data_IF_368445702864
#
_entry.id   IF_368445702864
#
_cell.length_a   1.000
_cell.length_b   1.000
_cell.length_c   1.000
_cell.angle_alpha   90.00
_cell.angle_beta   90.00
_cell.angle_gamma   90.00
#
_symmetry.space_group_name_H-M   'P 1'
#
loop_
_entity.id
_entity.type
_entity.pdbx_description
1 polymer ?
#
# COMPACT_ATOMS: atom_id res chain seq x y z
N UNK A 1 7.66 10.43 14.70
CA UNK A 1 6.81 10.89 13.82
C UNK A 1 5.85 9.88 13.67
N UNK A 2 5.06 9.35 12.65
CA UNK A 2 4.14 8.22 12.67
C UNK A 2 3.61 8.32 11.50
N UNK A 3 3.44 7.73 10.38
CA UNK A 3 2.28 8.07 9.07
C UNK A 3 1.94 6.92 8.77
N UNK A 4 0.36 7.71 8.79
CA UNK A 4 -0.53 6.67 7.86
C UNK A 4 -0.47 6.47 6.59
N UNK A 5 -0.37 5.07 6.05
CA UNK A 5 -0.43 4.83 4.67
C UNK A 5 -1.45 4.30 4.53
N UNK A 6 -3.11 4.60 3.63
CA UNK A 6 -4.05 4.36 3.59
C UNK A 6 -3.99 3.35 2.08
N UNK A 7 -3.85 2.24 2.07
CA UNK A 7 -4.22 1.92 0.55
C UNK A 7 -5.91 1.39 0.19
N UNK A 8 -6.16 0.94 -1.38
CA UNK A 8 -7.50 1.17 -1.43
C UNK A 8 -8.04 -0.65 -0.90
N UNK A 9 -9.17 -0.85 -1.41
CA UNK A 9 -9.56 -2.46 -0.65
C UNK A 9 -10.47 -2.40 -1.86
N UNK A 10 -10.53 -2.00 -3.28
CA UNK A 10 -11.22 -2.04 -4.05
C UNK A 10 -10.42 -2.63 -5.32
N UNK A 11 -10.86 -3.82 -5.91
CA UNK A 11 -10.09 -4.73 -6.99
C UNK A 11 -10.92 -4.98 -8.20
N UNK A 12 -12.05 -4.03 -8.72
CA UNK A 12 -12.50 -4.19 -9.95
C UNK A 12 -12.29 -3.23 -10.41
N UNK A 13 -12.19 -3.13 -12.02
CA UNK A 13 -11.76 -1.77 -12.85
C UNK A 13 -13.09 -1.47 -13.32
N UNK A 14 -14.05 -1.01 -12.66
CA UNK A 14 -15.07 -0.83 -12.76
C UNK A 14 -15.71 -1.66 -13.68
N UNK A 15 -16.92 -1.78 -14.30
CA UNK A 15 -17.45 -2.73 -15.27
C UNK A 15 -16.90 -3.55 -16.58
N UNK A 16 -15.44 -3.58 -16.70
CA UNK A 16 -14.35 -4.16 -17.64
C UNK A 16 -13.97 -5.37 -17.18
N UNK A 17 -14.78 -6.28 -16.62
CA UNK A 17 -14.56 -7.43 -15.87
C UNK A 17 -12.96 -7.54 -15.38
N UNK A 18 -12.05 -6.55 -15.72
CA UNK A 18 -10.43 -6.70 -15.26
C UNK A 18 -10.15 -6.36 -13.80
N UNK A 19 -9.34 -6.84 -13.17
CA UNK A 19 -8.84 -6.24 -11.80
C UNK A 19 -7.96 -5.23 -12.03
N UNK A 20 -8.02 -4.44 -10.84
CA UNK A 20 -7.43 -3.51 -10.20
C UNK A 20 -7.00 -3.66 -8.97
N UNK A 21 -6.25 -2.53 -8.33
CA UNK A 21 -5.73 -1.91 -6.96
C UNK A 21 -4.92 -1.13 -6.47
N UNK A 22 -4.27 -1.37 -5.21
CA UNK A 22 -3.06 -0.21 -5.69
C UNK A 22 -1.91 -0.74 -6.70
N UNK A 23 -1.01 0.66 -7.04
CA UNK A 23 -0.25 0.49 -7.65
C UNK A 23 1.40 -0.65 -7.09
N UNK A 24 1.96 -1.03 -7.33
CA UNK A 24 3.35 -1.24 -6.29
C UNK A 24 4.11 -0.56 -6.40
N UNK A 25 4.51 0.12 -7.08
CA UNK A 25 5.64 1.29 -7.01
C UNK A 25 5.39 2.42 -6.23
N UNK A 26 3.66 2.73 -6.30
CA UNK A 26 3.58 4.21 -5.39
C UNK A 26 3.17 3.43 -4.32
N UNK A 27 3.36 2.20 -3.53
CA UNK A 27 3.25 1.74 -2.49
C UNK A 27 5.48 1.48 -2.14
N UNK A 28 5.31 0.84 -2.73
CA UNK A 28 7.24 0.53 -1.92
C UNK A 28 7.97 1.81 -2.11
N UNK A 29 8.04 2.43 -3.16
CA UNK A 29 8.18 4.03 -3.02
C UNK A 29 8.31 4.39 -1.89
N UNK A 30 7.54 5.17 -1.71
CA UNK A 30 7.20 6.10 -0.02
C UNK A 30 7.61 5.13 0.96
N UNK A 31 7.05 3.96 0.92
CA UNK A 31 7.17 3.60 2.27
C UNK A 31 8.56 3.00 2.88
N UNK A 32 9.56 2.78 2.01
CA UNK A 32 11.25 2.68 1.82
C UNK A 32 11.72 4.17 2.43
N UNK A 33 11.31 5.24 1.65
CA UNK A 33 11.61 6.68 1.65
C UNK A 33 11.29 6.75 3.44
N UNK A 34 10.03 6.67 3.72
CA UNK A 34 9.86 6.62 5.38
C UNK A 34 10.55 5.84 6.18
N UNK A 35 10.32 4.62 5.60
CA UNK A 35 11.03 3.36 6.63
C UNK A 35 12.52 3.68 6.84
N UNK A 36 13.72 4.06 5.97
CA UNK A 36 14.73 4.13 5.85
C UNK A 36 15.06 5.78 6.44
N UNK A 37 14.06 7.05 6.14
CA UNK A 37 14.39 7.65 7.60
C UNK A 37 13.87 7.48 9.15
N UNK A 38 13.88 6.19 9.21
CA UNK A 38 13.42 6.14 10.64
C UNK A 38 11.64 6.29 11.06
N UNK A 39 11.04 6.59 10.24
CA UNK A 39 9.54 6.68 10.52
C UNK A 39 8.51 6.02 10.68
N UNK A 40 7.72 5.47 11.81
CA UNK A 40 7.01 4.64 12.16
C UNK A 40 5.90 4.48 10.60
N UNK A 41 6.24 3.79 9.86
CA UNK A 41 4.55 3.66 8.96
C UNK A 41 3.79 2.52 9.25
N UNK A 42 2.33 2.77 9.05
CA UNK A 42 1.65 1.96 9.56
C UNK A 42 0.44 1.88 8.25
N UNK A 43 0.30 0.54 7.82
CA UNK A 43 -0.67 -0.04 6.61
C UNK A 43 -2.17 0.28 6.69
N UNK A 44 -2.89 0.77 6.49
CA UNK A 44 -4.39 0.47 6.49
C UNK A 44 -5.08 0.84 5.05
N UNK A 45 -6.27 0.21 5.17
CA UNK A 45 -7.16 0.03 4.25
C UNK A 45 -8.80 -0.05 4.39
N UNK A 46 -9.70 0.57 3.66
CA UNK A 46 -11.08 0.76 4.26
C UNK A 46 -11.40 -0.40 5.01
N UNK A 47 -11.44 -1.93 3.94
CA UNK A 47 -11.79 -3.07 4.68
C UNK A 47 -10.87 -3.56 5.84
N UNK A 48 -9.44 -3.27 6.07
CA UNK A 48 -8.32 -3.91 6.59
C UNK A 48 -8.13 -5.42 6.25
N UNK A 49 -6.82 -6.17 6.82
CA UNK A 49 -6.31 -7.08 5.66
C UNK A 49 -5.64 -6.89 4.85
N UNK A 50 -5.64 -8.02 3.88
CA UNK A 50 -4.65 -7.63 2.61
C UNK A 50 -5.18 -6.59 1.47
N UNK A 51 -4.91 -5.25 1.12
CA UNK A 51 -5.12 -4.65 0.13
C UNK A 51 -5.14 -5.20 -1.09
N UNK A 52 -5.93 -5.42 -2.59
CA UNK A 52 -5.70 -5.92 -3.52
C UNK A 52 -4.44 -4.82 -3.75
N UNK A 53 -3.65 -6.19 -5.29
CA UNK A 53 -2.54 -5.65 -5.82
C UNK A 53 -3.24 -5.08 -7.30
N UNK A 54 -3.16 -4.02 -8.41
CA UNK A 54 -3.09 -3.96 -9.46
C UNK A 54 -2.32 -4.89 -10.05
N UNK A 55 -2.71 -5.89 -10.55
CA UNK A 55 -1.72 -7.19 -11.48
C UNK A 55 -0.62 -6.21 -12.00
N UNK A 56 -1.41 -5.16 -12.81
CA UNK A 56 -0.31 -4.59 -14.13
C UNK A 56 0.95 -3.97 -13.52
N UNK A 57 0.76 -3.12 -12.36
CA UNK A 57 1.79 -2.89 -11.38
C UNK A 57 2.83 -4.11 -11.24
N UNK A 58 2.54 -5.29 -11.07
CA UNK A 58 3.52 -6.17 -11.26
C UNK A 58 4.06 -6.94 -11.98
N UNK A 59 4.14 -6.52 -13.36
CA UNK A 59 4.72 -7.07 -14.93
C UNK A 59 5.97 -6.20 -14.50
N UNK A 60 6.99 -7.66 -15.52
CA UNK A 60 8.45 -7.06 -15.43
C UNK A 60 8.76 -5.68 -15.67
N UNK A 61 8.12 -5.07 -16.97
CA UNK A 61 8.03 -3.70 -17.35
C UNK A 61 7.41 -2.23 -16.31
N UNK A 62 7.45 -2.65 -15.40
CA UNK A 62 6.97 -1.91 -14.01
C UNK A 62 7.79 -2.06 -13.20
N UNK A 63 8.56 -2.75 -12.70
CA UNK A 63 9.75 -3.10 -11.53
C UNK A 63 10.35 -2.33 -11.55
N UNK A 64 10.61 -1.47 -10.52
CA UNK A 64 11.76 -1.76 -9.96
C UNK A 64 12.69 -2.14 -8.78
N UNK A 65 14.38 -1.60 -8.73
CA UNK A 65 14.77 -2.05 -7.35
C UNK A 65 14.00 -1.84 -6.39
N UNK A 66 13.36 -1.25 -5.67
CA UNK A 66 12.60 -0.64 -4.85
C UNK A 66 11.18 -1.64 -4.65
N UNK A 67 10.61 -1.94 -5.95
CA UNK A 67 9.26 -3.02 -5.73
C UNK A 67 9.58 -4.28 -5.75
N UNK A 68 11.15 -4.97 -6.15
CA UNK A 68 11.97 -5.84 -5.66
C UNK A 68 12.18 -5.94 -4.60
N UNK A 69 12.83 -5.07 -3.81
CA UNK A 69 13.06 -4.96 -2.22
C UNK A 69 11.82 -5.24 -1.60
N UNK A 70 10.46 -4.51 -2.16
CA UNK A 70 9.43 -4.85 -0.93
C UNK A 70 8.83 -6.28 -1.40
N UNK A 71 8.98 -6.83 -2.19
CA UNK A 71 8.42 -8.55 -2.25
C UNK A 71 9.97 -9.48 -1.76
N UNK A 72 10.31 -8.97 -1.49
CA UNK A 72 11.44 -9.42 -0.48
C UNK A 72 11.42 -9.09 0.85
N UNK A 73 10.96 -8.43 1.34
CA UNK A 73 10.92 -7.80 2.26
C UNK A 73 9.85 -8.26 3.11
N UNK A 74 9.85 -9.73 4.11
CA UNK A 74 8.88 -10.55 4.67
C UNK A 74 7.79 -9.55 5.68
N UNK A 75 8.63 -8.50 6.58
CA UNK A 75 8.21 -7.85 7.57
C UNK A 75 7.47 -6.49 6.79
N UNK A 76 7.63 -6.23 5.46
CA UNK A 76 6.62 -5.59 4.93
C UNK A 76 5.28 -5.79 4.06
N UNK A 77 5.51 -7.50 3.88
CA UNK A 77 5.27 -8.04 3.36
C UNK A 77 3.73 -8.55 4.11
N UNK A 78 4.45 -8.94 5.78
CA UNK A 78 3.50 -9.22 6.50
C UNK A 78 2.41 -8.10 7.52
N UNK A 79 3.11 -6.80 6.81
CA UNK A 79 2.13 -5.62 7.22
C UNK A 79 1.04 -5.53 6.18
N UNK A 80 1.45 -5.70 5.17
CA UNK A 80 0.32 -5.58 3.78
C UNK A 80 -0.72 -6.68 3.81
N UNK A 81 -0.26 -7.85 4.36
CA UNK A 81 -1.17 -8.63 4.55
C UNK A 81 -1.72 -8.60 5.93
N UNK A 82 -1.97 -7.68 6.53
CA UNK A 82 -2.89 -7.30 7.84
C UNK A 82 -2.63 -5.64 8.06
N UNK A 83 -3.15 -4.92 6.94
CA UNK A 83 -3.63 -3.59 7.45
C UNK A 83 -4.53 -3.36 8.45
N UNK A 84 -4.46 -2.37 9.00
CA UNK A 84 -5.25 -1.65 10.25
C UNK A 84 -6.70 -1.71 8.95
N UNK A 85 -8.27 -1.84 9.66
CA UNK A 85 -9.36 -1.00 9.28
C UNK A 85 -9.17 0.35 9.06
N UNK A 86 -9.54 1.09 8.05
CA UNK A 86 -9.19 2.52 8.18
C UNK A 86 -10.27 2.96 9.20
N UNK A 87 -11.69 3.25 9.47
CA UNK A 87 -12.43 3.09 10.55
C UNK A 87 -11.91 2.81 11.76
N UNK A 88 -10.79 2.17 12.17
CA UNK A 88 -10.32 1.91 13.70
C UNK A 88 -9.32 3.11 14.05
N UNK A 89 -9.09 3.39 13.25
CA UNK A 89 -7.86 4.26 13.47
C UNK A 89 -7.93 5.64 14.04
N UNK A 90 -7.13 6.75 14.63
CA UNK A 90 -7.69 8.22 14.65
C UNK A 90 -6.71 8.73 14.23
N UNK A 91 -7.19 9.91 14.25
CA UNK A 91 -6.23 11.25 13.26
C UNK A 91 -5.03 11.63 13.94
N UNK A 92 -5.42 11.57 15.35
CA UNK A 92 -4.25 12.14 16.54
C UNK A 92 -3.29 11.09 16.56
N UNK A 93 -3.53 10.29 16.53
CA UNK A 93 -2.03 8.75 16.18
C UNK A 93 -1.28 9.36 16.17
N UNK A 94 -1.29 9.72 14.44
CA UNK A 94 -0.29 9.90 12.73
C UNK A 94 -0.12 11.73 12.66
N UNK A 95 0.98 12.07 12.46
CA UNK A 95 1.51 13.54 11.70
C UNK A 95 1.19 13.43 10.68
N UNK A 96 1.07 12.55 9.53
CA UNK A 96 0.89 12.73 8.26
C UNK A 96 -0.11 11.26 7.64
N UNK A 97 -1.10 11.37 6.74
CA UNK A 97 -1.68 10.34 5.65
C UNK A 97 -1.07 10.58 4.33
N UNK A 98 -0.62 9.20 3.58
CA UNK A 98 -0.22 9.24 2.46
C UNK A 98 -1.11 8.09 1.66
N UNK A 99 -1.70 8.73 0.81
CA UNK A 99 -2.18 7.87 -0.19
C UNK A 99 -1.74 7.13 -1.29
N UNK A 100 -1.35 5.89 -1.41
CA UNK A 100 -0.83 5.06 -2.75
C UNK A 100 -1.92 5.33 -3.70
N UNK A 101 -1.63 5.40 -4.93
CA UNK A 101 -2.72 5.58 -6.32
C UNK A 101 -2.94 3.98 -6.87
N UNK A 102 -3.13 3.90 -8.02
CA UNK A 102 -3.37 3.13 -8.69
C UNK A 102 -4.70 3.45 -9.36
N UNK A 103 -6.05 2.28 -9.62
CA UNK A 103 -6.97 2.93 -10.10
C UNK A 103 -8.00 2.17 -9.39
N UNK A 104 -7.71 1.32 -8.02
CA UNK A 104 -8.66 1.33 -6.87
C UNK A 104 -8.75 2.24 -5.97
N UNK A 105 -7.87 3.17 -5.68
CA UNK A 105 -8.29 4.31 -5.25
C UNK A 105 -9.59 5.32 -5.69
#
# INVERSE_FOLDING_TARGET
MKILMVLTSHDELGNTGRKTGFWLEELAAPYYVFKDAGVQVVLASPKGGKPPLDPKSNEPGFQTDITRRFEKDADANARLDRTVRLDSVKQEDYDTVFYPGGHGP
#
